data_IF_095291769277
#
_entry.id   IF_095291769277
#
_cell.length_a   1.000
_cell.length_b   1.000
_cell.length_c   1.000
_cell.angle_alpha   90.00
_cell.angle_beta   90.00
_cell.angle_gamma   90.00
#
_symmetry.space_group_name_H-M   'P 1'
#
loop_
_entity.id
_entity.type
_entity.pdbx_description
1 polymer ?
#
# COMPACT_ATOMS: atom_id res chain seq x y z
N UNK A 1 -14.72 18.10 -1.46
CA UNK A 1 -14.67 19.64 -0.69
C UNK A 1 -15.38 19.43 0.34
N UNK A 2 -16.53 18.48 0.41
CA UNK A 2 -17.50 18.40 1.93
C UNK A 2 -16.93 17.59 2.42
N UNK A 3 -16.04 16.78 2.54
CA UNK A 3 -15.31 16.26 3.53
C UNK A 3 -13.84 16.94 4.03
N UNK A 4 -13.29 17.54 3.46
CA UNK A 4 -12.19 18.56 4.00
C UNK A 4 -13.03 19.63 5.07
N UNK A 5 -14.53 20.08 4.57
CA UNK A 5 -15.01 21.02 5.46
C UNK A 5 -15.46 20.88 7.14
N UNK A 6 -16.11 19.08 6.76
CA UNK A 6 -16.36 18.77 8.24
C UNK A 6 -15.34 18.40 8.77
N UNK A 7 -14.59 17.63 8.63
CA UNK A 7 -12.68 18.00 9.15
C UNK A 7 -12.22 18.57 9.59
N UNK A 8 -12.32 19.27 8.98
CA UNK A 8 -11.45 20.87 9.00
C UNK A 8 -9.79 20.46 8.82
N UNK A 9 -9.73 19.75 7.55
CA UNK A 9 -8.50 19.27 6.80
C UNK A 9 -8.58 19.42 5.68
N UNK A 10 -7.07 20.50 5.02
CA UNK A 10 -6.75 20.53 3.78
C UNK A 10 -6.95 19.47 2.69
N UNK A 11 -7.67 19.90 1.58
CA UNK A 11 -8.35 18.86 0.76
C UNK A 11 -6.94 18.31 -0.20
N UNK A 12 -5.84 18.82 -0.05
CA UNK A 12 -4.56 17.93 -0.77
C UNK A 12 -4.11 16.80 0.75
N UNK A 13 -4.74 16.81 1.73
CA UNK A 13 -4.81 15.75 3.11
C UNK A 13 -5.34 14.82 2.34
N UNK A 14 -6.80 14.80 2.02
CA UNK A 14 -7.24 13.41 1.86
C UNK A 14 -7.09 12.81 0.83
N UNK A 15 -6.85 11.40 1.47
CA UNK A 15 -6.44 10.35 -0.06
C UNK A 15 -7.73 9.35 0.34
N UNK A 16 -7.50 8.86 -1.17
CA UNK A 16 -8.78 8.43 -1.43
C UNK A 16 -8.15 7.12 -1.57
N UNK A 17 -8.41 5.67 -0.97
CA UNK A 17 -7.44 4.54 -0.79
C UNK A 17 -9.41 3.64 -1.49
N UNK A 18 -9.24 3.10 -2.67
CA UNK A 18 -9.58 2.08 -3.31
C UNK A 18 -8.99 1.10 -2.72
N UNK A 19 -10.09 -0.23 -3.14
CA UNK A 19 -9.63 -1.78 -3.52
C UNK A 19 -8.48 -2.07 -4.59
N UNK A 20 -7.43 -2.35 -3.91
CA UNK A 20 -6.65 -2.68 -5.13
C UNK A 20 -6.50 -4.18 -4.90
N UNK A 21 -5.58 -4.95 -6.53
CA UNK A 21 -5.83 -6.40 -6.32
C UNK A 21 -5.06 -6.78 -5.83
N UNK A 22 -3.94 -6.20 -5.66
CA UNK A 22 -2.44 -6.85 -4.58
C UNK A 22 -1.79 -5.83 -3.81
N UNK A 23 -1.77 -5.72 -2.50
CA UNK A 23 -0.80 -5.15 -0.94
C UNK A 23 -0.19 -4.54 -2.34
N UNK A 24 0.77 -5.20 -3.04
CA UNK A 24 2.06 -3.78 -3.71
C UNK A 24 1.88 -2.69 -3.80
N UNK A 25 0.24 -2.62 -4.74
CA UNK A 25 -0.22 -1.43 -5.34
C UNK A 25 -0.39 -0.46 -4.44
N UNK A 26 -0.43 -0.28 -3.71
CA UNK A 26 -0.32 0.38 -2.08
C UNK A 26 0.41 1.90 -2.25
N UNK A 27 1.40 1.45 -2.16
CA UNK A 27 2.60 2.11 -2.63
C UNK A 27 2.24 3.42 -3.46
N UNK A 28 2.10 2.65 -4.47
CA UNK A 28 2.13 3.36 -5.89
C UNK A 28 0.73 3.97 -5.94
N UNK A 29 -0.59 3.84 -6.02
CA UNK A 29 -1.87 4.21 -5.74
C UNK A 29 -1.63 6.18 -4.90
N UNK A 30 -0.76 5.66 -3.07
CA UNK A 30 -0.11 6.73 -2.35
C UNK A 30 0.58 8.00 -3.28
N UNK A 31 1.72 7.71 -3.60
CA UNK A 31 2.50 8.00 -4.71
C UNK A 31 1.20 8.57 -5.56
N UNK A 32 0.62 8.26 -6.26
CA UNK A 32 -0.56 9.40 -7.40
C UNK A 32 -1.57 10.33 -6.73
N UNK A 33 -1.54 9.84 -5.26
CA UNK A 33 -2.32 11.10 -4.54
C UNK A 33 -1.34 12.00 -3.74
N UNK A 34 -0.01 12.10 -4.05
CA UNK A 34 1.05 13.23 -3.62
C UNK A 34 0.88 13.22 -1.86
N UNK A 35 0.59 11.58 -1.74
CA UNK A 35 0.43 11.72 -0.01
C UNK A 35 1.70 12.08 0.52
N UNK A 36 3.04 11.42 0.12
CA UNK A 36 4.10 11.62 0.48
C UNK A 36 4.86 13.03 0.52
N UNK A 37 4.36 13.97 -0.02
CA UNK A 37 4.83 15.09 -0.49
C UNK A 37 3.76 15.71 0.79
N UNK A 38 2.53 15.53 0.60
CA UNK A 38 1.65 15.81 2.04
C UNK A 38 1.96 16.10 3.04
N UNK A 39 2.84 14.77 3.95
CA UNK A 39 3.22 14.42 4.56
C UNK A 39 4.43 15.31 5.02
N UNK A 40 5.26 15.15 4.25
CA UNK A 40 6.94 15.38 4.33
C UNK A 40 6.32 17.30 4.31
N UNK A 41 5.33 18.23 3.75
CA UNK A 41 4.92 19.15 3.67
C UNK A 41 4.69 19.60 4.95
N UNK A 42 3.85 18.62 6.00
CA UNK A 42 3.54 18.60 7.03
C UNK A 42 4.57 18.52 8.16
N UNK A 43 5.35 17.82 7.83
CA UNK A 43 6.44 17.74 9.01
C UNK A 43 8.19 18.81 8.56
N UNK A 44 7.23 19.66 7.93
CA UNK A 44 8.63 20.19 7.07
C UNK A 44 9.79 19.74 6.93
N UNK A 45 9.80 18.46 6.16
CA UNK A 45 10.67 17.85 5.65
C UNK A 45 11.24 17.74 4.05
N UNK A 46 10.37 18.63 3.25
CA UNK A 46 10.85 18.45 2.25
C UNK A 46 12.25 18.82 1.56
N UNK A 47 12.86 19.50 2.42
CA UNK A 47 14.44 20.44 2.06
C UNK A 47 15.36 19.03 2.61
N UNK A 48 14.66 17.88 3.09
CA UNK A 48 15.53 16.92 3.45
C UNK A 48 15.37 15.43 2.51
N UNK A 49 14.25 15.57 1.92
CA UNK A 49 13.28 14.61 1.44
C UNK A 49 14.76 13.62 0.23
N UNK A 50 14.74 12.56 0.60
CA UNK A 50 15.14 11.80 -1.33
C UNK A 50 13.99 11.99 -2.10
N UNK A 51 14.54 11.67 -3.23
CA UNK A 51 13.69 11.50 -4.81
C UNK A 51 12.84 10.05 -4.18
N UNK A 52 11.30 10.13 -4.60
CA UNK A 52 10.96 8.66 -4.01
C UNK A 52 11.17 7.67 -5.33
N UNK A 53 11.80 6.55 -4.64
CA UNK A 53 12.13 5.02 -5.69
C UNK A 53 11.14 4.43 -5.26
N UNK A 54 9.90 4.05 -6.34
CA UNK A 54 9.39 2.82 -6.12
C UNK A 54 9.59 1.88 -7.18
N UNK A 55 10.83 1.84 -7.75
CA UNK A 55 10.77 0.86 -9.05
C UNK A 55 10.72 -0.83 -8.44
N UNK A 56 10.98 -1.13 -7.08
CA UNK A 56 11.40 -2.55 -6.92
C UNK A 56 9.84 -2.77 -6.49
N UNK A 57 8.82 -1.21 -6.02
CA UNK A 57 7.56 -1.92 -5.40
C UNK A 57 6.69 -1.89 -6.84
N UNK A 58 6.89 -0.88 -7.45
CA UNK A 58 6.16 -1.32 -9.02
C UNK A 58 6.65 -2.84 -9.88
N UNK A 59 8.17 -3.43 -9.82
CA UNK A 59 8.12 -4.52 -10.40
C UNK A 59 7.82 -5.84 -9.51
N UNK A 60 7.48 -5.80 -8.39
CA UNK A 60 6.61 -6.40 -7.43
C UNK A 60 4.90 -6.45 -7.51
N UNK A 61 4.26 -5.35 -7.97
CA UNK A 61 2.90 -5.46 -8.63
C UNK A 61 3.06 -6.00 -9.86
N UNK A 62 3.68 -5.88 -10.80
CA UNK A 62 3.75 -5.74 -11.99
C UNK A 62 3.89 -7.63 -11.88
N UNK A 63 4.66 -7.93 -11.43
CA UNK A 63 5.27 -9.15 -11.08
C UNK A 63 4.04 -10.14 -10.40
N UNK A 64 3.19 -9.88 -9.65
CA UNK A 64 2.24 -10.82 -8.78
C UNK A 64 0.94 -10.22 -9.49
N UNK A 65 0.88 -9.25 -10.54
CA UNK A 65 -0.27 -9.04 -11.52
C UNK A 65 -0.48 -10.25 -12.66
N UNK A 66 1.04 -10.63 -13.07
CA UNK A 66 1.17 -11.14 -14.50
C UNK A 66 1.89 -12.86 -14.20
N UNK A 67 1.42 -13.37 -12.29
CA UNK A 67 1.43 -14.79 -12.26
C UNK A 67 0.36 -15.53 -12.50
N UNK A 68 0.57 -16.65 -13.54
CA UNK A 68 -0.38 -17.41 -14.15
C UNK A 68 -0.53 -18.64 -13.84
N UNK A 69 0.55 -18.97 -12.96
CA UNK A 69 0.76 -20.90 -12.69
C UNK A 69 0.13 -20.63 -11.28
N UNK A 70 -0.72 -22.06 -10.82
CA UNK A 70 -0.76 -22.07 -9.65
C UNK A 70 -0.21 -23.70 -8.84
N UNK A 71 0.12 -23.52 -7.78
CA UNK A 71 1.49 -24.64 -7.25
C UNK A 71 0.24 -24.70 -5.53
N UNK A 72 -0.40 -26.23 -5.27
CA UNK A 72 -0.88 -26.75 -3.95
C UNK A 72 0.50 -26.68 -3.33
N UNK A 73 0.24 -26.25 -2.13
CA UNK A 73 0.80 -26.17 -1.05
C UNK A 73 0.18 -26.70 0.89
N UNK A 74 0.66 -27.91 0.79
CA UNK A 74 0.14 -28.36 2.12
C UNK A 74 0.06 -27.55 3.48
N UNK A 75 -0.16 -26.96 3.85
CA UNK A 75 0.11 -26.46 5.66
C UNK A 75 0.02 -27.26 6.44
N UNK A 76 0.58 -27.92 7.39
CA UNK A 76 0.03 -28.47 8.40
C UNK A 76 0.56 -27.50 9.75
N UNK A 77 -0.39 -27.75 10.71
CA UNK A 77 -0.80 -26.43 11.78
C UNK A 77 -1.90 -27.07 12.88
N UNK A 78 -1.78 -26.43 13.76
CA UNK A 78 -3.17 -26.82 14.88
C UNK A 78 -3.73 -25.80 14.79
N UNK A 79 -4.08 -24.45 13.98
CA UNK A 79 -5.23 -23.26 13.39
C UNK A 79 -5.76 -23.39 12.28
N UNK A 80 -5.66 -24.16 11.49
CA UNK A 80 -5.24 -23.51 10.55
C UNK A 80 -6.85 -22.96 9.24
N UNK A 81 -7.73 -22.85 10.56
CA UNK A 81 -8.86 -22.50 10.03
C UNK A 81 -8.92 -20.83 10.69
N UNK A 82 -7.88 -20.21 11.54
CA UNK A 82 -7.84 -18.74 11.49
C UNK A 82 -6.55 -18.37 10.55
N UNK A 83 -6.87 -17.54 9.40
CA UNK A 83 -6.08 -17.24 8.80
C UNK A 83 -5.15 -16.26 9.53
N UNK A 84 -5.33 -15.46 10.27
CA UNK A 84 -4.86 -14.35 10.61
C UNK A 84 -3.31 -15.07 11.81
N UNK A 85 -3.59 -16.33 11.99
CA UNK A 85 -2.53 -16.90 13.13
C UNK A 85 -1.35 -17.12 12.40
N UNK A 86 -1.15 -17.25 11.16
CA UNK A 86 -0.65 -17.67 9.80
C UNK A 86 -0.35 -16.57 8.88
N UNK A 87 -0.47 -14.93 9.01
CA UNK A 87 -0.69 -14.36 7.84
C UNK A 87 0.67 -13.98 7.59
N UNK A 88 1.77 -14.11 8.19
CA UNK A 88 3.41 -14.26 7.79
C UNK A 88 3.69 -15.72 7.30
N UNK A 89 2.94 -16.33 7.22
CA UNK A 89 3.24 -17.72 6.48
C UNK A 89 2.70 -17.56 5.44
N UNK A 90 1.25 -17.48 5.21
CA UNK A 90 0.29 -17.13 3.69
C UNK A 90 1.22 -16.20 2.99
N UNK A 91 1.34 -15.14 3.14
CA UNK A 91 1.63 -13.63 2.59
C UNK A 91 3.37 -13.53 2.67
N UNK A 92 4.04 -14.54 2.62
CA UNK A 92 5.62 -13.96 2.30
C UNK A 92 5.62 -13.75 0.45
#
# INVERSE_FOLDING_TARGET
MKLSQFCHVEAANILNIHGVPNIWHIPLLLRNQNAHHSILKQLNLLSIATPLDLEAWTRRAETFDNLTDSVRIAMVGNYVGLTDSYLSVVKV
#
